data_IF_922228714559
#
_entry.id   IF_922228714559
#
_cell.length_a   1.000
_cell.length_b   1.000
_cell.length_c   1.000
_cell.angle_alpha   90.00
_cell.angle_beta   90.00
_cell.angle_gamma   90.00
#
_symmetry.space_group_name_H-M   'P 1'
#
loop_
_entity.id
_entity.type
_entity.pdbx_description
1 polymer ?
#
# COMPACT_ATOMS: atom_id res chain seq x y z
N UNK A 1 24.64 19.84 -8.56
CA UNK A 1 23.30 18.76 -9.00
C UNK A 1 22.83 18.43 -8.60
N UNK A 2 21.31 18.99 -7.97
CA UNK A 2 20.47 18.27 -7.51
C UNK A 2 20.15 17.00 -7.97
N UNK A 3 20.30 16.00 -7.37
CA UNK A 3 20.13 14.15 -7.42
C UNK A 3 18.56 14.83 -7.78
N UNK A 4 18.13 13.85 -8.60
CA UNK A 4 16.22 13.90 -9.26
C UNK A 4 15.98 12.74 -7.65
N UNK A 5 15.06 13.34 -6.99
CA UNK A 5 15.10 12.31 -5.93
C UNK A 5 13.91 11.30 -6.35
N UNK A 6 13.92 10.34 -6.23
CA UNK A 6 13.49 9.15 -7.48
C UNK A 6 12.01 9.19 -6.55
N UNK A 7 11.34 8.35 -7.27
CA UNK A 7 10.00 8.01 -7.23
C UNK A 7 9.82 6.39 -6.25
N UNK A 8 8.46 6.18 -5.20
CA UNK A 8 8.40 5.61 -4.34
C UNK A 8 7.33 5.05 -4.25
N UNK A 9 6.46 3.59 -5.01
CA UNK A 9 5.21 3.31 -4.55
C UNK A 9 5.01 2.50 -3.32
N UNK A 10 4.51 2.86 -1.98
CA UNK A 10 4.16 2.05 -1.13
C UNK A 10 2.67 0.97 -1.29
N UNK A 11 2.60 -0.09 -0.91
CA UNK A 11 1.34 -0.89 -1.04
C UNK A 11 1.30 -1.13 0.34
N UNK A 12 0.28 -0.82 1.21
CA UNK A 12 0.18 -0.33 2.48
C UNK A 12 0.66 0.68 3.08
N UNK A 13 0.58 1.94 2.91
CA UNK A 13 1.18 2.85 3.17
C UNK A 13 0.83 3.24 4.15
N UNK A 14 -0.59 2.75 4.63
CA UNK A 14 -1.35 3.30 6.20
C UNK A 14 -1.14 3.21 6.93
N UNK A 15 -0.27 1.23 7.05
CA UNK A 15 0.23 1.04 8.34
C UNK A 15 1.29 1.47 9.02
N UNK A 16 1.70 0.37 10.24
CA UNK A 16 2.84 0.98 11.06
C UNK A 16 3.91 0.95 10.20
N UNK A 17 4.43 0.12 9.49
CA UNK A 17 5.32 -0.17 8.44
C UNK A 17 5.11 1.20 7.49
N UNK A 18 4.14 1.05 6.32
CA UNK A 18 4.21 1.78 5.35
C UNK A 18 3.90 3.45 5.66
N UNK A 19 3.82 3.35 6.65
CA UNK A 19 3.52 5.32 7.57
C UNK A 19 5.08 5.61 7.65
N UNK A 20 5.75 4.59 8.31
CA UNK A 20 7.08 5.09 8.55
C UNK A 20 7.92 5.34 7.37
N UNK A 21 7.91 4.64 5.94
CA UNK A 21 8.43 4.67 4.83
C UNK A 21 7.95 5.69 4.35
N UNK A 22 6.99 6.35 4.44
CA UNK A 22 6.06 7.33 3.25
C UNK A 22 7.36 8.42 4.02
N UNK A 23 7.40 8.43 5.64
CA UNK A 23 7.57 9.86 5.74
C UNK A 23 9.06 9.68 6.21
N UNK A 24 9.77 8.43 5.37
CA UNK A 24 11.51 8.05 5.64
C UNK A 24 11.69 9.03 4.31
N UNK A 25 11.06 8.77 3.09
CA UNK A 25 11.30 9.11 1.51
C UNK A 25 10.91 10.29 1.43
N UNK A 26 9.47 11.17 2.27
CA UNK A 26 9.27 11.88 2.10
C UNK A 26 10.83 13.20 2.65
N UNK A 27 10.66 12.71 3.77
CA UNK A 27 11.89 13.80 4.42
C UNK A 27 13.19 13.71 3.41
N UNK A 28 13.29 13.07 2.64
CA UNK A 28 14.31 12.85 1.58
C UNK A 28 14.21 13.54 0.05
N UNK A 29 12.93 14.74 0.33
CA UNK A 29 11.83 14.93 -0.94
C UNK A 29 11.88 13.92 -2.20
N UNK A 30 11.83 12.66 -1.62
CA UNK A 30 11.33 11.60 -3.03
C UNK A 30 10.16 12.03 -3.25
N UNK A 31 9.39 11.65 -4.27
CA UNK A 31 7.61 11.24 -4.75
C UNK A 31 7.54 9.83 -3.96
N UNK A 32 6.43 10.12 -3.03
CA UNK A 32 6.10 8.75 -2.85
C UNK A 32 4.76 8.43 -2.93
N UNK A 33 4.35 7.72 -3.59
CA UNK A 33 2.72 7.23 -3.81
C UNK A 33 2.38 6.14 -2.51
N UNK A 34 1.48 6.38 -2.45
CA UNK A 34 0.32 5.31 -1.30
C UNK A 34 -0.41 4.71 -1.70
N UNK A 35 -0.15 3.46 -1.66
CA UNK A 35 -1.74 2.55 -2.33
C UNK A 35 -2.31 1.98 -0.46
N UNK A 36 -3.10 2.29 -0.27
CA UNK A 36 -4.06 1.28 0.72
C UNK A 36 -5.69 1.46 0.86
N UNK A 37 -6.32 1.22 1.56
CA UNK A 37 -7.59 1.21 1.73
C UNK A 37 -7.91 2.86 2.78
N UNK A 38 -6.83 3.14 2.87
CA UNK A 38 -7.47 4.63 3.68
C UNK A 38 -6.06 5.57 3.01
N UNK A 39 -6.53 7.08 2.47
CA UNK A 39 -5.84 8.16 2.34
C UNK A 39 -4.45 8.26 3.24
N UNK A 40 -3.02 8.54 2.61
CA UNK A 40 -2.55 8.88 3.57
C UNK A 40 -1.76 10.81 3.38
N UNK A 41 -1.68 11.44 4.64
CA UNK A 41 -1.96 13.04 3.96
C UNK A 41 -0.40 13.25 3.94
N UNK A 42 0.30 12.48 4.12
CA UNK A 42 2.30 12.76 4.20
C UNK A 42 2.67 12.12 2.67
N UNK A 43 2.10 11.63 1.78
CA UNK A 43 1.95 10.91 0.91
C UNK A 43 2.18 12.38 -0.59
N UNK A 44 2.60 11.81 -1.32
CA UNK A 44 2.51 13.10 -2.82
C UNK A 44 1.18 12.95 -3.51
N UNK A 45 0.32 11.32 -3.44
CA UNK A 45 -0.45 10.41 -4.38
C UNK A 45 -1.22 9.38 -3.24
N UNK A 46 -2.20 9.42 -3.44
CA UNK A 46 -3.15 8.36 -2.93
C UNK A 46 -3.83 7.34 -3.72
N UNK A 47 -3.56 5.80 -3.91
CA UNK A 47 -4.73 4.99 -4.48
C UNK A 47 -5.14 4.09 -3.34
N UNK A 48 -6.81 4.38 -3.62
CA UNK A 48 -7.73 3.83 -2.24
C UNK A 48 -8.37 2.93 -2.87
N UNK A 49 -7.68 1.76 -2.13
CA UNK A 49 -8.17 0.27 -3.07
C UNK A 49 -9.81 0.04 -1.99
N UNK A 50 -10.58 -0.71 -2.55
CA UNK A 50 -12.38 -0.69 -2.15
C UNK A 50 -11.77 -2.50 -1.61
N UNK A 51 -11.99 -2.62 -0.19
CA UNK A 51 -12.27 -3.89 0.49
C UNK A 51 -13.20 -4.75 0.03
N UNK A 52 -14.41 -4.16 -0.59
CA UNK A 52 -15.82 -5.43 -0.80
C UNK A 52 -15.47 -5.66 -2.68
N UNK A 53 -14.97 -5.91 -3.40
CA UNK A 53 -14.87 -5.90 -4.97
C UNK A 53 -14.33 -7.46 -5.21
N UNK A 54 -14.23 -8.06 -6.02
CA UNK A 54 -13.60 -9.01 -6.35
C UNK A 54 -11.81 -9.11 -6.67
N UNK A 55 -11.14 -10.29 -6.53
CA UNK A 55 -9.67 -9.67 -6.25
C UNK A 55 -9.57 -9.15 -8.09
N UNK A 56 -10.48 -9.14 -8.93
CA UNK A 56 -10.16 -9.00 -10.48
C UNK A 56 -10.06 -7.40 -10.59
N UNK A 57 -11.37 -7.41 -10.01
CA UNK A 57 -11.89 -5.67 -9.65
C UNK A 57 -11.07 -5.11 -9.17
N UNK A 58 -10.49 -5.34 -7.87
CA UNK A 58 -9.56 -4.71 -6.77
C UNK A 58 -8.18 -4.83 -8.36
N UNK A 59 -7.63 -5.41 -8.83
CA UNK A 59 -6.38 -5.54 -9.45
C UNK A 59 -6.87 -4.27 -10.48
N UNK A 60 -8.01 -3.76 -11.19
CA UNK A 60 -8.12 -3.19 -12.03
C UNK A 60 -8.54 -1.69 -11.90
N UNK A 61 -8.67 -1.74 -10.90
CA UNK A 61 -8.98 -0.41 -9.79
C UNK A 61 -7.59 0.17 -9.51
N UNK A 62 -7.09 -0.45 -8.76
CA UNK A 62 -5.24 -0.41 -8.37
C UNK A 62 -4.50 -0.08 -9.63
N UNK A 63 -4.67 -0.68 -10.90
CA UNK A 63 -3.88 -0.75 -11.62
C UNK A 63 -4.47 0.79 -12.92
N UNK A 64 -5.52 1.06 -12.52
CA UNK A 64 -5.82 2.40 -12.91
C UNK A 64 -5.85 3.60 -12.36
N UNK A 65 -5.86 3.43 -10.79
CA UNK A 65 -5.56 4.75 -9.86
C UNK A 65 -3.60 4.31 -9.51
N UNK A 66 -2.76 3.73 -10.20
CA UNK A 66 -1.34 3.72 -10.13
C UNK A 66 -0.91 4.49 -11.45
N UNK A 67 -1.87 4.12 -12.68
CA UNK A 67 -1.76 4.59 -14.31
C UNK A 67 -1.67 6.28 -13.88
N UNK A 68 -2.73 6.61 -13.29
CA UNK A 68 -3.64 7.99 -13.18
C UNK A 68 -2.69 8.98 -12.29
N UNK A 69 -1.99 8.27 -11.16
CA UNK A 69 -1.18 9.03 -10.17
C UNK A 69 0.27 9.27 -10.60
N UNK A 70 1.00 8.30 -11.52
CA UNK A 70 2.39 8.27 -12.17
C UNK A 70 2.15 8.69 -13.19
N UNK A 71 1.39 8.86 -13.74
CA UNK A 71 1.30 10.43 -15.11
C UNK A 71 2.28 10.16 -16.31
N UNK A 72 2.76 8.62 -16.82
CA UNK A 72 3.69 7.93 -17.33
C UNK A 72 4.91 7.59 -17.47
N UNK A 73 4.71 8.61 -16.04
CA UNK A 73 6.61 7.91 -15.06
C UNK A 73 6.53 6.81 -14.50
N UNK A 74 8.10 6.41 -14.66
CA UNK A 74 8.48 5.40 -13.81
C UNK A 74 9.02 5.51 -12.47
N UNK A 75 8.63 4.48 -11.36
CA UNK A 75 9.07 4.34 -10.20
C UNK A 75 10.07 3.54 -9.82
N UNK A 76 11.16 4.27 -9.10
CA UNK A 76 12.42 3.54 -8.53
C UNK A 76 12.32 2.75 -7.94
N UNK A 77 11.19 2.03 -7.31
CA UNK A 77 11.00 1.15 -6.32
C UNK A 77 9.54 1.18 -6.41
N UNK A 78 9.14 0.10 -5.72
CA UNK A 78 7.94 -1.01 -5.33
C UNK A 78 7.69 -1.71 -3.96
N UNK A 79 7.49 -0.76 -3.23
CA UNK A 79 7.64 -1.36 -1.15
C UNK A 79 6.45 -2.16 -1.51
N UNK A 80 5.99 -3.37 -1.86
CA UNK A 80 4.68 -4.15 -0.83
C UNK A 80 5.18 -4.15 0.89
N UNK A 81 4.17 -3.72 1.73
CA UNK A 81 3.91 -3.65 3.32
C UNK A 81 2.90 -4.02 3.62
N UNK A 82 1.92 -3.95 2.84
CA UNK A 82 0.60 -4.74 2.99
C UNK A 82 0.41 -6.23 3.39
N UNK A 83 0.01 -6.38 4.46
CA UNK A 83 -0.05 -7.85 5.30
C UNK A 83 -0.94 -7.11 6.45
N UNK A 84 -1.24 -7.90 6.89
CA UNK A 84 -1.63 -8.39 8.31
C UNK A 84 -1.74 -9.47 9.17
N UNK A 85 -1.75 -9.95 10.24
CA UNK A 85 -1.96 -10.90 10.96
C UNK A 85 -3.07 -11.28 11.80
N UNK A 86 -3.83 -12.14 11.68
CA UNK A 86 -4.94 -12.78 11.94
C UNK A 86 -4.36 -14.48 13.13
N UNK A 87 -4.76 -14.03 14.10
CA UNK A 87 -4.40 -15.18 14.91
C UNK A 87 -5.92 -15.88 15.05
N UNK A 88 -5.21 -17.81 15.34
CA UNK A 88 -6.22 -17.79 16.00
C UNK A 88 -6.32 -19.52 16.61
N UNK A 89 -6.93 -19.81 17.62
CA UNK A 89 -7.26 -20.63 18.46
C UNK A 89 -7.63 -22.26 18.00
N UNK A 90 -6.94 -23.02 18.33
CA UNK A 90 -7.23 -24.41 18.02
C UNK A 90 -8.04 -25.30 18.77
N UNK A 91 -8.03 -24.91 20.42
CA UNK A 91 -8.86 -25.37 21.02
C UNK A 91 -10.38 -24.62 20.85
N UNK A 92 -10.32 -23.90 20.04
CA UNK A 92 -11.75 -22.93 19.77
C UNK A 92 -12.95 -24.06 19.26
N UNK A 93 -14.09 -24.22 20.31
CA UNK A 93 -15.33 -25.38 19.75
C UNK A 93 -15.89 -24.55 19.03
N UNK A 94 -15.96 -23.94 17.64
CA UNK A 94 -17.12 -23.16 16.77
C UNK A 94 -16.08 -22.10 15.63
N UNK A 95 -16.14 -22.62 14.22
CA UNK A 95 -15.27 -22.20 13.18
C UNK A 95 -14.06 -22.54 13.26
N UNK A 96 -13.52 -22.81 11.77
CA UNK A 96 -11.96 -22.56 11.64
C UNK A 96 -11.15 -21.51 11.19
N UNK A 97 -11.04 -20.91 12.37
CA UNK A 97 -10.67 -19.77 12.52
C UNK A 97 -8.82 -20.19 12.35
N UNK A 98 -8.64 -20.93 10.87
CA UNK A 98 -7.21 -20.89 10.51
C UNK A 98 -6.73 -19.59 10.19
N UNK A 99 -5.42 -19.58 10.88
CA UNK A 99 -4.59 -18.25 10.72
C UNK A 99 -4.55 -17.57 9.44
N UNK A 100 -5.60 -16.84 9.06
CA UNK A 100 -5.68 -15.71 7.74
C UNK A 100 -4.43 -15.05 7.50
N UNK A 101 -3.84 -14.75 6.59
CA UNK A 101 -3.13 -13.46 6.10
C UNK A 101 -3.98 -13.03 5.41
N UNK A 102 -4.08 -11.79 5.76
CA UNK A 102 -4.81 -10.21 5.65
C UNK A 102 -4.13 -9.65 4.62
N UNK A 103 -4.13 -10.18 3.58
CA UNK A 103 -3.25 -9.09 2.46
C UNK A 103 -4.46 -8.22 1.84
#
# INVERSE_FOLDING_TARGET
MSANAGRVLVYGGKGALGSTIVSHFKARNWWVGSIDMSANEEANANVIVKPNESWVDQESEVLSGVQEVLNQEKVDALICVAGGWAGGNAAAKGKNEVCHLLF
#
